data_IF_225203347608
#
_entry.id   IF_225203347608
#
_cell.length_a   1.000
_cell.length_b   1.000
_cell.length_c   1.000
_cell.angle_alpha   90.00
_cell.angle_beta   90.00
_cell.angle_gamma   90.00
#
_symmetry.space_group_name_H-M   'P 1'
#
loop_
_entity.id
_entity.type
_entity.pdbx_description
1 polymer ?
#
# COMPACT_ATOMS: atom_id res chain seq x y z
N UNK A 1 -19.83 -14.21 10.14
CA UNK A 1 -19.65 -12.96 9.93
C UNK A 1 -18.28 -11.84 9.31
N UNK A 2 -18.82 -11.52 8.48
CA UNK A 2 -17.65 -11.19 7.74
C UNK A 2 -16.75 -9.68 8.33
N UNK A 3 -15.49 -9.99 7.49
CA UNK A 3 -14.14 -9.63 7.78
C UNK A 3 -13.63 -8.46 6.97
N UNK A 4 -13.00 -7.35 7.82
CA UNK A 4 -12.31 -6.59 7.22
C UNK A 4 -10.83 -6.39 7.04
N UNK A 5 -10.11 -6.32 5.99
CA UNK A 5 -9.18 -6.75 5.13
C UNK A 5 -8.54 -5.52 4.74
N UNK A 6 -7.20 -4.66 5.14
CA UNK A 6 -6.91 -3.63 4.50
C UNK A 6 -5.90 -4.62 3.54
N UNK A 7 -5.93 -3.58 2.31
CA UNK A 7 -5.25 -3.46 1.07
C UNK A 7 -4.03 -2.02 1.13
N UNK A 8 -3.16 -2.22 0.35
CA UNK A 8 -2.25 -0.85 -0.41
C UNK A 8 -2.02 -0.30 -1.24
N UNK A 9 -2.66 0.93 -1.60
CA UNK A 9 -2.53 1.29 -3.17
C UNK A 9 -1.43 2.02 -3.08
N UNK A 10 -0.31 2.58 -2.28
CA UNK A 10 1.04 3.58 -2.36
C UNK A 10 1.63 3.08 -3.54
N UNK A 11 2.17 1.94 -3.68
CA UNK A 11 2.99 1.70 -4.98
C UNK A 11 2.03 2.01 -6.12
N UNK A 12 0.83 2.28 -6.62
CA UNK A 12 0.36 2.46 -7.78
C UNK A 12 -0.56 3.73 -7.37
N UNK A 13 -1.54 3.88 -6.64
CA UNK A 13 -2.27 5.30 -6.66
C UNK A 13 -1.32 6.37 -6.34
N UNK A 14 -0.68 5.89 -5.05
CA UNK A 14 0.46 6.94 -4.42
C UNK A 14 1.36 7.44 -5.21
N UNK A 15 1.99 6.78 -6.38
CA UNK A 15 3.15 6.65 -7.15
C UNK A 15 2.26 7.95 -8.44
N UNK A 16 0.84 7.96 -8.23
CA UNK A 16 0.30 8.97 -9.24
C UNK A 16 0.20 9.92 -8.89
N UNK A 17 0.24 10.60 -8.10
CA UNK A 17 0.50 12.08 -7.38
C UNK A 17 1.18 12.82 -8.02
N UNK A 18 0.98 14.08 -8.69
CA UNK A 18 1.42 14.96 -9.39
C UNK A 18 2.63 15.45 -9.28
N UNK A 19 3.76 15.38 -9.64
CA UNK A 19 4.89 15.69 -9.21
C UNK A 19 5.74 14.81 -8.14
N UNK A 20 5.09 13.93 -8.25
CA UNK A 20 5.36 13.04 -6.98
C UNK A 20 6.31 11.63 -7.75
N UNK A 21 7.34 10.56 -7.13
CA UNK A 21 7.52 9.77 -7.77
C UNK A 21 8.39 8.66 -6.76
N UNK A 22 8.19 7.37 -6.88
CA UNK A 22 9.13 6.49 -5.89
C UNK A 22 10.34 5.83 -7.08
N UNK A 23 11.27 5.67 -6.40
CA UNK A 23 12.03 5.30 -7.21
C UNK A 23 11.85 3.21 -6.73
N UNK A 24 12.47 2.39 -8.04
CA UNK A 24 11.74 0.72 -7.96
C UNK A 24 12.53 -0.17 -6.58
N UNK A 25 13.63 0.65 -5.74
CA UNK A 25 13.93 0.18 -4.46
C UNK A 25 13.27 0.94 -3.24
N UNK A 26 12.57 1.97 -3.29
CA UNK A 26 11.73 2.66 -2.54
C UNK A 26 10.32 1.77 -2.30
N UNK A 27 9.77 1.67 -3.94
CA UNK A 27 8.26 0.99 -3.93
C UNK A 27 8.48 -0.50 -3.35
N UNK A 28 9.92 -1.22 -3.68
CA UNK A 28 10.31 -2.47 -2.44
C UNK A 28 10.15 -2.70 -1.50
N UNK A 29 10.61 -1.19 -0.44
CA UNK A 29 11.05 -0.84 0.70
C UNK A 29 9.53 -0.62 1.41
N UNK A 30 8.71 -0.14 0.57
CA UNK A 30 7.03 -0.42 0.86
C UNK A 30 6.22 -1.24 1.06
N UNK A 31 6.82 -2.34 0.04
CA UNK A 31 6.01 -3.78 -0.04
C UNK A 31 6.26 -4.50 1.04
N UNK A 32 8.18 -4.64 1.81
CA UNK A 32 8.27 -4.80 2.75
C UNK A 32 7.81 -4.48 3.99
N UNK A 33 7.56 -3.51 4.57
CA UNK A 33 7.18 -2.64 5.46
C UNK A 33 5.53 -2.91 5.44
N UNK A 34 4.70 -3.14 4.36
CA UNK A 34 3.81 -3.31 4.51
C UNK A 34 3.28 -4.90 4.73
N UNK A 35 4.49 -5.86 4.28
CA UNK A 35 4.32 -7.06 5.40
C UNK A 35 5.06 -7.13 6.42
N UNK A 36 5.53 -6.34 6.90
CA UNK A 36 5.75 -6.38 8.23
C UNK A 36 4.99 -6.23 9.13
N UNK A 37 3.69 -5.25 8.63
CA UNK A 37 3.26 -4.66 9.37
C UNK A 37 1.14 -5.61 9.64
N UNK A 38 1.64 -6.38 8.27
CA UNK A 38 0.50 -7.51 8.42
C UNK A 38 -0.61 -6.84 7.25
N UNK A 39 -0.38 -6.32 6.40
CA UNK A 39 -1.49 -5.39 5.36
C UNK A 39 -1.66 -6.93 4.55
N UNK A 40 -3.05 -7.09 4.24
CA UNK A 40 -3.34 -8.14 3.50
C UNK A 40 -2.38 -8.41 1.35
N UNK A 41 -2.59 -7.55 1.25
CA UNK A 41 -2.57 -7.07 -0.18
C UNK A 41 -1.90 -5.88 -0.83
N UNK A 42 -1.24 -5.73 -1.29
CA UNK A 42 -0.37 -4.35 -1.87
C UNK A 42 -0.74 -4.45 -3.60
N UNK A 43 -1.51 -3.33 -4.24
CA UNK A 43 -1.26 -3.21 -5.28
C UNK A 43 0.00 -2.68 -5.89
N UNK A 44 0.94 -3.40 -6.05
CA UNK A 44 2.43 -2.88 -6.44
C UNK A 44 2.61 -2.22 -7.55
N UNK A 45 1.97 -2.20 -8.81
CA UNK A 45 2.20 -1.64 -10.15
C UNK A 45 0.99 -2.09 -11.25
N UNK A 46 1.24 -1.67 -12.22
CA UNK A 46 0.91 -1.91 -13.64
C UNK A 46 1.48 -2.56 -14.48
N UNK A 47 1.08 -3.91 -14.69
CA UNK A 47 2.20 -5.04 -14.91
C UNK A 47 2.23 -4.71 -16.74
N UNK A 48 1.24 -4.04 -17.52
CA UNK A 48 1.40 -3.45 -19.32
C UNK A 48 2.28 -2.60 -19.49
N UNK A 49 2.91 -2.05 -18.59
CA UNK A 49 4.26 -0.94 -18.64
C UNK A 49 5.45 -1.64 -18.51
N UNK A 50 6.38 -1.47 -19.62
CA UNK A 50 7.67 -2.24 -19.60
C UNK A 50 8.38 -1.80 -18.65
N UNK A 51 8.70 -0.37 -18.32
CA UNK A 51 9.74 0.18 -16.78
C UNK A 51 9.49 -0.60 -15.84
N UNK A 52 8.03 -1.01 -15.42
CA UNK A 52 7.89 -1.61 -14.21
C UNK A 52 8.28 -3.33 -13.86
N UNK A 53 8.31 -3.72 -15.21
CA UNK A 53 8.71 -5.39 -15.37
C UNK A 53 9.91 -6.14 -14.79
N UNK A 54 10.69 -5.32 -14.21
CA UNK A 54 11.99 -5.90 -13.44
C UNK A 54 11.68 -5.70 -12.38
N UNK A 55 11.02 -4.72 -11.74
CA UNK A 55 10.87 -4.46 -10.45
C UNK A 55 9.63 -5.24 -9.93
N UNK A 56 8.18 -5.47 -11.12
CA UNK A 56 7.50 -6.54 -10.59
C UNK A 56 8.13 -7.73 -10.35
N UNK A 57 8.76 -8.76 -11.22
CA UNK A 57 9.81 -9.35 -11.13
C UNK A 57 10.68 -10.07 -9.95
N UNK A 58 11.05 -8.90 -9.71
CA UNK A 58 11.84 -8.46 -8.43
C UNK A 58 11.44 -8.73 -7.07
N UNK A 59 9.73 -8.33 -7.01
CA UNK A 59 8.85 -8.34 -6.03
C UNK A 59 8.42 -9.74 -5.75
N UNK A 60 8.24 -9.77 -7.12
CA UNK A 60 7.68 -11.55 -7.23
C UNK A 60 8.79 -12.72 -6.88
N UNK A 61 9.93 -12.40 -6.78
CA UNK A 61 11.26 -13.63 -6.50
C UNK A 61 11.33 -13.22 -5.00
N UNK A 62 11.34 -11.77 -4.47
CA UNK A 62 10.89 -11.92 -2.96
C UNK A 62 9.60 -12.78 -2.08
N UNK A 63 8.42 -12.53 -2.91
CA UNK A 63 7.63 -13.55 -2.58
C UNK A 63 8.26 -14.89 -2.38
N UNK A 64 8.85 -15.72 -3.52
CA UNK A 64 9.08 -17.06 -3.74
C UNK A 64 10.16 -16.99 -2.88
N UNK A 65 10.74 -16.29 -2.44
CA UNK A 65 12.31 -16.41 -1.14
C UNK A 65 11.52 -16.32 0.24
N UNK A 66 10.10 -16.32 0.14
CA UNK A 66 9.24 -16.27 1.68
C UNK A 66 10.26 -14.53 2.04
N UNK A 67 10.53 -13.85 1.28
CA UNK A 67 10.40 -12.25 2.28
C UNK A 67 9.47 -11.69 2.38
N UNK A 68 8.38 -11.73 0.95
CA UNK A 68 7.31 -11.04 0.96
C UNK A 68 5.86 -11.68 1.50
N UNK A 69 6.07 -12.62 2.55
CA UNK A 69 4.87 -13.74 2.51
C UNK A 69 4.57 -13.37 4.13
N UNK A 70 3.36 -12.66 4.33
CA UNK A 70 2.28 -13.12 3.32
C UNK A 70 1.40 -12.56 3.07
N UNK A 71 2.28 -11.14 2.75
CA UNK A 71 1.57 -10.24 1.87
C UNK A 71 1.14 -10.34 0.19
N UNK A 72 0.21 -10.58 -0.58
CA UNK A 72 -0.06 -10.81 -1.64
C UNK A 72 0.27 -9.43 -2.22
N UNK A 73 0.81 -9.51 -3.81
CA UNK A 73 1.17 -8.78 -4.76
C UNK A 73 0.03 -8.93 -6.21
N UNK A 74 -0.31 -7.54 -5.74
CA UNK A 74 -1.64 -7.20 -7.12
C UNK A 74 -1.34 -6.28 -8.01
N UNK A 75 -1.30 -6.73 -9.52
CA UNK A 75 -1.11 -5.66 -10.24
C UNK A 75 -2.18 -5.17 -10.73
N UNK A 76 -2.47 -4.28 -11.02
CA UNK A 76 -4.03 -3.23 -11.53
C UNK A 76 -3.31 -3.20 -12.93
N UNK A 77 -4.76 -3.43 -13.79
CA UNK A 77 -4.88 -3.32 -15.28
C UNK A 77 -5.96 -2.71 -16.15
N UNK A 78 -5.96 -2.11 -16.95
CA UNK A 78 -7.37 -1.68 -17.69
C UNK A 78 -8.29 -3.21 -17.63
N UNK A 79 -9.53 -3.04 -18.14
CA UNK A 79 -10.44 -4.14 -18.54
C UNK A 79 -10.52 -4.29 -19.89
N UNK A 80 -9.07 -4.63 -20.80
CA UNK A 80 -9.22 -5.24 -22.13
C UNK A 80 -8.21 -6.23 -21.89
N UNK A 81 -8.78 -7.61 -23.09
CA UNK A 81 -8.47 -8.62 -22.75
C UNK A 81 -6.93 -8.29 -23.47
N UNK A 82 -6.09 -7.61 -23.83
CA UNK A 82 -4.82 -6.92 -24.61
C UNK A 82 -4.10 -6.55 -23.31
N UNK A 83 -4.97 -5.87 -22.41
CA UNK A 83 -3.34 -5.64 -21.23
C UNK A 83 -3.45 -7.07 -20.13
N UNK A 84 -4.56 -8.15 -20.45
CA UNK A 84 -4.35 -9.47 -19.64
C UNK A 84 -3.20 -10.13 -20.34
N UNK A 85 -3.15 -10.00 -21.55
CA UNK A 85 -2.38 -10.69 -22.37
C UNK A 85 -0.85 -10.43 -22.23
N UNK A 86 -1.02 -9.11 -22.62
CA UNK A 86 0.55 -7.91 -22.12
C UNK A 86 0.81 -8.15 -20.68
N UNK A 87 0.64 -8.67 -19.70
CA UNK A 87 0.68 -8.69 -18.48
C UNK A 87 1.46 -9.67 -18.49
N UNK A 88 0.49 -11.47 -18.60
CA UNK A 88 1.35 -12.71 -18.75
C UNK A 88 2.38 -12.71 -19.29
N UNK A 89 2.83 -12.07 -20.56
CA UNK A 89 3.68 -11.77 -21.26
C UNK A 89 4.75 -11.57 -20.65
N UNK A 90 4.68 -10.31 -20.20
CA UNK A 90 6.16 -9.54 -19.54
C UNK A 90 5.87 -10.36 -17.48
N UNK A 91 5.04 -10.75 -17.27
CA UNK A 91 5.05 -10.58 -15.81
C UNK A 91 4.45 -12.19 -16.05
N UNK A 92 5.01 -13.43 -15.92
CA UNK A 92 4.14 -14.35 -16.14
C UNK A 92 3.36 -14.90 -14.83
N UNK A 93 4.44 -14.72 -14.12
CA UNK A 93 4.43 -15.33 -12.34
C UNK A 93 3.59 -14.52 -11.73
N UNK A 94 2.64 -13.41 -12.21
CA UNK A 94 1.73 -12.89 -11.62
C UNK A 94 0.67 -13.45 -11.00
N UNK A 95 -0.07 -13.64 -10.03
CA UNK A 95 -1.09 -14.14 -9.73
C UNK A 95 -2.38 -13.25 -9.35
N UNK A 96 -2.56 -12.20 -8.77
CA UNK A 96 -3.37 -11.63 -8.63
C UNK A 96 -3.28 -10.08 -9.19
N UNK A 97 -4.67 -10.04 -9.84
CA UNK A 97 -5.18 -8.82 -10.62
C UNK A 97 -6.35 -8.05 -10.51
N UNK A 98 -6.27 -6.76 -10.62
CA UNK A 98 -7.73 -5.76 -10.73
C UNK A 98 -7.78 -5.30 -11.83
N UNK A 99 -9.00 -5.39 -12.05
CA UNK A 99 -9.23 -5.30 -14.10
C UNK A 99 -10.33 -3.76 -13.89
N UNK A 100 -9.77 -2.57 -13.84
CA UNK A 100 -10.62 -1.13 -13.86
C UNK A 100 -11.46 -1.02 -15.63
N UNK A 101 -12.47 -0.74 -15.20
CA UNK A 101 -12.91 0.58 -16.38
C UNK A 101 -14.40 1.45 -15.68
N UNK A 102 -14.34 2.36 -16.24
CA UNK A 102 -15.04 2.97 -15.77
C UNK A 102 -16.62 2.87 -16.19
N UNK A 103 -17.38 3.09 -14.97
CA UNK A 103 -19.10 2.45 -14.93
C UNK A 103 -20.10 3.90 -15.14
N UNK A 104 -19.79 4.72 -14.78
CA UNK A 104 -20.66 6.26 -14.71
C UNK A 104 -21.41 6.38 -15.91
N UNK A 105 -22.39 6.72 -16.37
CA UNK A 105 -22.47 7.28 -17.39
C UNK A 105 -21.88 8.36 -17.89
N UNK A 106 -20.99 9.65 -16.90
CA UNK A 106 -20.33 10.72 -17.43
C UNK A 106 -19.43 10.30 -17.72
N UNK A 107 -18.42 9.72 -17.27
CA UNK A 107 -17.18 9.20 -17.69
C UNK A 107 -17.26 7.93 -19.19
N UNK A 108 -18.23 7.10 -19.06
CA UNK A 108 -18.80 6.44 -20.31
C UNK A 108 -18.40 6.96 -21.50
N UNK A 109 -19.56 8.24 -21.67
CA UNK A 109 -19.84 9.54 -22.29
C UNK A 109 -18.44 10.22 -22.52
N UNK A 110 -17.52 10.49 -21.56
CA UNK A 110 -16.72 11.68 -21.17
C UNK A 110 -15.30 11.12 -22.38
N UNK A 111 -14.95 9.63 -21.50
CA UNK A 111 -13.40 8.75 -21.72
C UNK A 111 -13.62 8.06 -23.51
N UNK A 112 -14.86 7.68 -23.92
CA UNK A 112 -15.19 6.67 -24.70
C UNK A 112 -15.10 7.52 -26.03
N UNK A 113 -15.76 9.25 -25.73
CA UNK A 113 -16.21 9.64 -26.55
C UNK A 113 -17.11 9.53 -27.25
N UNK A 114 -18.17 8.98 -26.49
CA UNK A 114 -19.75 8.25 -26.96
C UNK A 114 -19.94 6.95 -28.03
N UNK A 115 -18.52 6.63 -27.79
CA UNK A 115 -18.24 4.71 -28.80
C UNK A 115 -18.55 3.98 -28.64
N UNK A 116 -18.80 3.81 -27.04
CA UNK A 116 -19.10 2.56 -25.83
C UNK A 116 -20.50 3.02 -25.03
N UNK A 117 -20.87 1.46 -24.74
CA UNK A 117 -22.32 1.62 -24.40
C UNK A 117 -22.26 1.01 -22.92
N UNK A 118 -23.11 1.07 -21.86
CA UNK A 118 -22.87 0.31 -20.68
C UNK A 118 -22.76 -1.22 -20.88
N UNK A 119 -23.94 -1.58 -22.39
CA UNK A 119 -23.25 -2.99 -22.43
C UNK A 119 -21.76 -3.24 -22.76
N UNK A 120 -21.47 -2.45 -23.73
CA UNK A 120 -20.22 -2.56 -24.36
C UNK A 120 -19.28 -2.52 -23.06
N UNK A 121 -18.90 -2.06 -21.92
CA UNK A 121 -18.65 -1.92 -20.62
C UNK A 121 -18.53 -2.96 -19.94
N UNK A 122 -19.45 -3.98 -19.66
CA UNK A 122 -20.07 -4.67 -18.87
C UNK A 122 -18.85 -6.08 -20.31
N UNK A 123 -19.02 -5.86 -21.05
CA UNK A 123 -18.83 -6.83 -22.19
C UNK A 123 -17.38 -7.01 -21.59
N UNK A 124 -16.66 -5.93 -22.11
CA UNK A 124 -15.20 -5.81 -21.90
C UNK A 124 -14.82 -6.27 -20.53
N UNK A 125 -15.52 -5.70 -19.67
CA UNK A 125 -14.84 -6.44 -18.03
C UNK A 125 -14.60 -7.62 -17.90
N UNK A 126 -16.28 -8.68 -18.79
CA UNK A 126 -16.48 -10.02 -18.82
C UNK A 126 -15.09 -10.76 -19.49
N UNK A 127 -14.57 -10.38 -20.50
CA UNK A 127 -13.93 -10.53 -21.44
C UNK A 127 -12.43 -10.40 -20.92
N UNK A 128 -11.98 -9.56 -19.86
CA UNK A 128 -10.78 -9.43 -19.19
C UNK A 128 -11.07 -10.05 -17.95
N UNK A 129 -11.92 -10.51 -17.73
CA UNK A 129 -11.81 -11.89 -16.25
C UNK A 129 -11.79 -12.86 -16.57
N UNK A 130 -12.22 -13.53 -18.19
CA UNK A 130 -11.91 -14.62 -18.32
C UNK A 130 -10.80 -15.18 -18.96
N UNK A 131 -10.72 -13.83 -19.88
CA UNK A 131 -8.95 -14.04 -20.18
C UNK A 131 -7.80 -14.44 -19.19
N UNK A 132 -8.21 -13.37 -17.64
CA UNK A 132 -6.95 -13.30 -16.53
C UNK A 132 -7.18 -14.75 -16.19
N UNK A 133 -8.31 -15.23 -16.10
CA UNK A 133 -8.76 -16.87 -15.66
C UNK A 133 -7.87 -17.80 -16.36
N UNK A 134 -8.17 -18.08 -17.58
CA UNK A 134 -7.55 -18.59 -18.28
C UNK A 134 -6.37 -18.61 -18.78
N UNK A 135 -5.34 -17.52 -18.20
CA UNK A 135 -4.23 -17.21 -18.08
C UNK A 135 -3.86 -17.46 -16.69
N UNK A 136 -4.21 -17.80 -16.16
CA UNK A 136 -3.67 -18.40 -14.53
C UNK A 136 -3.85 -17.82 -13.83
N UNK A 137 -4.94 -16.43 -13.50
CA UNK A 137 -4.62 -15.41 -12.43
C UNK A 137 -5.79 -16.68 -10.74
N UNK A 138 -4.75 -16.65 -10.06
CA UNK A 138 -5.65 -17.11 -8.42
C UNK A 138 -6.59 -16.15 -7.86
N UNK A 139 -5.92 -14.88 -7.89
CA UNK A 139 -7.41 -13.93 -7.75
C UNK A 139 -7.50 -12.77 -8.60
N UNK A 140 -8.71 -12.26 -8.69
CA UNK A 140 -9.34 -11.23 -9.46
C UNK A 140 -10.38 -10.56 -9.33
N UNK A 141 -10.11 -8.95 -8.95
CA UNK A 141 -10.32 -7.40 -8.49
C UNK A 141 -11.17 -7.17 -9.60
N UNK A 142 -12.51 -6.62 -10.00
CA UNK A 142 -13.00 -5.45 -10.76
C UNK A 142 -13.50 -4.57 -10.16
N UNK A 143 -12.30 -3.24 -10.85
CA UNK A 143 -12.71 -2.09 -10.59
C UNK A 143 -14.05 -1.50 -10.78
N UNK A 144 -14.89 -0.67 -10.41
CA UNK A 144 -15.87 0.11 -11.24
C UNK A 144 -15.40 1.60 -10.92
N UNK A 145 -14.68 1.88 -11.77
CA UNK A 145 -13.80 3.51 -11.86
C UNK A 145 -15.00 4.22 -11.64
N UNK A 146 -15.73 5.03 -10.60
CA UNK A 146 -16.48 6.27 -10.55
C UNK A 146 -18.03 5.53 -9.74
N UNK A 147 -18.21 4.67 -9.23
CA UNK A 147 -19.19 3.87 -9.09
C UNK A 147 -19.71 4.94 -8.42
N UNK A 148 -19.35 6.23 -7.43
CA UNK A 148 -20.56 6.84 -6.66
C UNK A 148 -21.51 7.74 -7.29
N UNK A 149 -20.97 7.71 -8.99
CA UNK A 149 -21.97 8.46 -9.76
C UNK A 149 -22.59 7.42 -10.36
N UNK A 150 -22.33 6.14 -10.49
CA UNK A 150 -23.24 5.30 -11.14
C UNK A 150 -24.37 4.89 -10.46
N UNK A 151 -25.05 4.68 -11.35
CA UNK A 151 -27.18 4.03 -11.19
C UNK A 151 -26.88 2.36 -10.12
N UNK A 152 -27.08 2.58 -9.00
CA UNK A 152 -27.08 1.63 -8.64
C UNK A 152 -27.20 0.08 -8.88
N UNK A 153 -28.24 -0.06 -9.51
CA UNK A 153 -28.91 -0.89 -10.71
C UNK A 153 -27.86 -1.78 -11.69
N UNK A 154 -27.24 -0.92 -12.33
CA UNK A 154 -25.96 -0.95 -12.90
C UNK A 154 -24.72 -1.79 -12.14
N UNK A 155 -24.67 -1.18 -10.99
CA UNK A 155 -23.82 -1.38 -10.32
C UNK A 155 -23.96 -2.84 -10.16
N UNK A 156 -24.89 -3.42 -9.30
CA UNK A 156 -25.57 -4.63 -9.07
C UNK A 156 -25.38 -6.15 -10.36
N UNK A 157 -26.08 -5.52 -11.38
CA UNK A 157 -25.79 -5.67 -12.74
C UNK A 157 -24.24 -6.40 -13.03
N UNK A 158 -23.58 -5.22 -12.66
CA UNK A 158 -21.96 -5.33 -13.40
C UNK A 158 -21.12 -6.02 -12.48
N UNK A 159 -21.24 -5.89 -11.02
CA UNK A 159 -20.92 -6.82 -9.68
C UNK A 159 -21.31 -8.54 -10.13
N UNK A 160 -22.43 -8.39 -10.29
CA UNK A 160 -22.85 -10.21 -10.46
C UNK A 160 -22.67 -10.92 -11.60
N UNK A 161 -22.26 -10.36 -12.76
CA UNK A 161 -21.58 -10.48 -13.73
C UNK A 161 -19.82 -11.06 -13.53
N UNK A 162 -19.28 -9.71 -13.07
CA UNK A 162 -17.81 -9.46 -12.80
C UNK A 162 -17.80 -11.55 -12.06
N UNK A 163 -18.80 -11.54 -10.65
CA UNK A 163 -18.60 -13.16 -10.30
C UNK A 163 -19.11 -13.94 -10.85
N UNK A 164 -20.08 -14.23 -11.44
CA UNK A 164 -20.79 -15.06 -12.98
C UNK A 164 -19.22 -15.38 -13.42
N UNK A 165 -18.52 -14.77 -14.21
CA UNK A 165 -17.33 -15.11 -14.92
C UNK A 165 -16.05 -15.15 -13.94
N UNK A 166 -16.47 -14.67 -12.69
CA UNK A 166 -15.30 -15.82 -11.60
C UNK A 166 -14.00 -14.66 -11.21
N UNK A 167 -14.76 -13.57 -11.27
CA UNK A 167 -14.39 -12.16 -10.03
C UNK A 167 -14.24 -12.68 -8.89
N UNK A 168 -13.84 -12.21 -7.64
CA UNK A 168 -13.51 -12.87 -6.34
C UNK A 168 -13.49 -11.46 -5.46
N UNK A 169 -13.88 -10.47 -6.11
CA UNK A 169 -13.82 -9.24 -5.76
C UNK A 169 -14.18 -7.94 -6.77
N UNK A 170 -15.69 -7.06 -5.92
CA UNK A 170 -16.04 -5.93 -6.61
C UNK A 170 -15.46 -4.53 -5.97
N UNK A 171 -14.51 -4.08 -6.61
CA UNK A 171 -14.08 -2.38 -5.83
C UNK A 171 -14.94 -1.84 -6.08
N UNK A 172 -15.62 -0.83 -5.68
CA UNK A 172 -16.11 -0.05 -5.36
C UNK A 172 -15.55 1.52 -5.23
N UNK A 173 -15.55 2.17 -5.92
CA UNK A 173 -14.69 3.71 -6.36
C UNK A 173 -15.14 4.82 -6.15
N UNK A 174 -15.11 5.28 -4.78
CA UNK A 174 -15.69 6.94 -5.12
C UNK A 174 -14.58 8.09 -5.20
N UNK A 175 -14.24 7.09 -7.01
CA UNK A 175 -13.04 8.51 -7.54
C UNK A 175 -12.96 9.75 -7.49
N UNK A 176 -13.93 10.42 -6.98
CA UNK A 176 -13.68 11.87 -7.03
C UNK A 176 -13.99 12.38 -5.13
N UNK A 177 -14.34 11.36 -4.20
CA UNK A 177 -14.69 11.30 -2.98
C UNK A 177 -16.15 12.44 -2.70
N UNK A 178 -16.97 11.71 -3.81
CA UNK A 178 -18.02 12.42 -3.85
C UNK A 178 -19.11 11.71 -2.68
N UNK A 179 -18.64 10.77 -2.17
CA UNK A 179 -20.04 9.76 -1.12
C UNK A 179 -19.56 10.68 0.59
N UNK A 180 -20.88 10.42 0.86
CA UNK A 180 -20.59 10.91 2.21
C UNK A 180 -20.94 9.21 2.86
N UNK A 181 -20.53 9.25 4.19
CA UNK A 181 -20.54 8.13 5.41
C UNK A 181 -21.83 6.88 5.30
N UNK A 182 -22.76 8.04 4.83
CA UNK A 182 -23.89 6.99 4.67
C UNK A 182 -24.51 6.73 3.52
N UNK A 183 -24.32 7.77 2.38
CA UNK A 183 -24.48 6.99 1.06
C UNK A 183 -23.74 5.71 0.54
N UNK A 184 -22.32 5.77 0.74
CA UNK A 184 -21.33 4.86 1.04
C UNK A 184 -21.86 3.52 1.72
N UNK A 185 -22.23 3.75 2.86
CA UNK A 185 -22.36 2.43 3.45
C UNK A 185 -23.98 1.79 2.80
N UNK A 186 -24.32 2.66 2.35
CA UNK A 186 -26.10 2.84 2.11
C UNK A 186 -25.88 1.43 0.47
N UNK A 187 -25.47 2.18 -0.07
CA UNK A 187 -24.87 2.05 -1.74
C UNK A 187 -23.76 0.31 -1.09
N UNK A 188 -22.99 0.12 -0.49
CA UNK A 188 -22.29 -1.05 -0.57
C UNK A 188 -23.12 -2.04 0.48
N UNK A 189 -23.81 -1.98 1.04
CA UNK A 189 -24.68 -2.91 2.09
C UNK A 189 -25.65 -3.58 0.61
N UNK A 190 -26.49 -2.73 0.13
CA UNK A 190 -27.24 -2.99 -0.70
C UNK A 190 -26.40 -3.96 -2.08
N UNK A 191 -25.25 -3.32 -2.43
CA UNK A 191 -24.22 -4.28 -3.16
C UNK A 191 -24.20 -5.71 -3.18
N UNK A 192 -23.65 -5.57 -1.65
CA UNK A 192 -23.17 -7.00 -0.95
C UNK A 192 -24.33 -8.12 -0.50
N UNK A 193 -25.86 -7.58 -0.76
CA UNK A 193 -27.01 -8.01 -0.47
C UNK A 193 -27.18 -8.67 -1.69
N UNK A 194 -27.25 -7.99 -3.07
CA UNK A 194 -28.06 -8.16 -3.98
C UNK A 194 -26.72 -9.05 -5.18
N UNK A 195 -25.20 -8.71 -5.40
CA UNK A 195 -24.25 -9.15 -5.91
C UNK A 195 -24.09 -10.27 -5.29
N UNK A 196 -23.92 -10.92 -4.10
CA UNK A 196 -23.31 -11.37 -3.53
C UNK A 196 -21.99 -11.96 -3.13
N UNK A 197 -20.97 -10.68 -3.68
CA UNK A 197 -19.61 -10.82 -3.78
C UNK A 197 -18.65 -9.61 -3.19
N UNK A 198 -18.10 -10.62 -2.20
CA UNK A 198 -16.82 -9.50 -1.02
C UNK A 198 -17.17 -8.21 -2.22
N UNK A 199 -16.77 -7.00 -1.05
CA UNK A 199 -17.08 -5.90 -1.99
C UNK A 199 -15.42 -4.90 -1.32
N UNK A 200 -14.84 -4.13 -2.60
CA UNK A 200 -13.30 -3.37 -1.67
C UNK A 200 -13.62 -2.32 -1.98
N UNK A 201 -13.46 -1.62 -1.56
CA UNK A 201 -13.63 -0.03 -1.54
C UNK A 201 -11.93 1.01 -1.06
N UNK A 202 -12.33 1.92 -2.22
CA UNK A 202 -11.50 2.42 -2.51
C UNK A 202 -12.13 3.97 -2.95
N UNK A 203 -11.60 4.70 -1.96
CA UNK A 203 -12.24 6.57 -1.82
C UNK A 203 -11.16 7.03 -1.53
N UNK A 204 -11.56 8.34 -2.72
CA UNK A 204 -10.37 9.28 -2.33
C UNK A 204 -10.72 10.51 -1.22
N UNK A 205 -10.07 11.89 -1.39
CA UNK A 205 -9.70 12.55 -0.20
C UNK A 205 -10.23 13.98 -0.65
N UNK A 206 -11.04 14.12 -1.72
CA UNK A 206 -11.35 15.44 -2.16
C UNK A 206 -11.96 16.35 -1.35
N UNK A 207 -13.13 15.94 -0.48
CA UNK A 207 -14.28 16.81 0.35
C UNK A 207 -13.67 16.23 1.85
N UNK A 208 -12.62 15.66 2.10
CA UNK A 208 -11.72 15.98 3.67
C UNK A 208 -12.50 14.29 4.08
N UNK A 209 -13.22 13.45 3.35
CA UNK A 209 -13.86 12.33 3.74
C UNK A 209 -13.11 10.65 3.66
N UNK A 210 -12.36 10.66 3.39
CA UNK A 210 -11.77 9.19 2.39
C UNK A 210 -11.87 8.34 3.77
N UNK A 211 -11.37 8.59 4.71
CA UNK A 211 -11.14 7.67 6.21
C UNK A 211 -12.08 6.99 6.34
N UNK A 212 -13.52 8.15 6.92
CA UNK A 212 -14.51 8.13 7.40
C UNK A 212 -15.37 7.06 6.04
N UNK A 213 -15.72 7.83 4.94
CA UNK A 213 -16.21 6.61 3.85
C UNK A 213 -15.74 5.35 3.60
N UNK A 214 -14.37 5.12 3.79
CA UNK A 214 -13.99 3.78 3.72
C UNK A 214 -14.13 3.10 4.73
N UNK A 215 -14.08 3.24 6.09
CA UNK A 215 -14.67 2.59 6.81
C UNK A 215 -16.18 2.40 7.20
N UNK A 216 -17.62 3.30 6.46
CA UNK A 216 -18.58 3.02 6.71
C UNK A 216 -19.07 2.24 5.20
N UNK A 217 -18.19 2.21 3.71
CA UNK A 217 -18.54 1.44 2.98
C UNK A 217 -17.83 -0.31 3.57
N UNK A 218 -16.66 -0.70 4.30
CA UNK A 218 -16.49 -1.53 5.11
C UNK A 218 -17.69 -2.20 5.77
N UNK A 219 -18.58 -1.28 6.78
CA UNK A 219 -19.37 -1.60 7.38
C UNK A 219 -20.98 -2.10 6.77
N UNK A 220 -20.79 -1.25 5.77
CA UNK A 220 -22.35 -1.78 4.45
C UNK A 220 -22.11 -3.00 4.37
N UNK A 221 -20.51 -3.37 3.51
CA UNK A 221 -20.74 -4.36 3.38
C UNK A 221 -20.75 -5.61 4.13
N UNK A 222 -20.01 -5.50 5.34
CA UNK A 222 -20.60 -6.58 6.43
C UNK A 222 -21.42 -7.11 6.81
N UNK A 223 -22.60 -5.51 6.55
CA UNK A 223 -24.14 -5.78 6.84
C UNK A 223 -24.67 -5.95 5.70
N UNK A 224 -24.25 -6.05 4.52
CA UNK A 224 -24.82 -6.96 3.41
C UNK A 224 -24.25 -8.37 3.51
N UNK A 225 -23.58 -8.78 4.26
CA UNK A 225 -23.14 -10.61 4.84
C UNK A 225 -21.91 -10.92 3.80
N UNK A 226 -21.19 -9.59 3.26
CA UNK A 226 -19.88 -9.83 2.99
C UNK A 226 -19.07 -9.44 3.39
N UNK A 227 -17.16 -10.00 2.83
CA UNK A 227 -16.37 -9.15 3.72
C UNK A 227 -16.02 -8.11 3.00
N UNK A 228 -15.05 -7.10 3.64
CA UNK A 228 -14.86 -5.66 3.10
C UNK A 228 -13.12 -5.78 3.17
N UNK A 229 -13.31 -5.06 2.18
CA UNK A 229 -11.87 -4.30 1.87
C UNK A 229 -11.66 -3.50 1.64
N UNK A 230 -10.32 -2.66 2.20
CA UNK A 230 -10.25 -1.52 2.60
C UNK A 230 -8.71 -0.81 1.49
N UNK A 231 -8.76 -0.19 0.43
CA UNK A 231 -7.63 0.60 0.04
C UNK A 231 -7.13 1.86 0.82
N UNK A 232 -6.19 1.47 1.22
CA UNK A 232 -5.54 2.69 1.78
C UNK A 232 -3.95 3.18 1.10
N UNK A 233 -3.77 4.25 1.34
CA UNK A 233 -1.96 4.93 1.04
C UNK A 233 -1.66 5.01 2.11
N UNK A 234 -0.17 4.88 2.62
CA UNK A 234 0.83 5.40 3.48
C UNK A 234 0.40 6.92 3.32
N UNK A 235 0.69 7.21 4.65
CA UNK A 235 0.38 8.91 4.40
C UNK A 235 -0.90 9.66 3.83
N UNK A 236 -1.81 8.79 3.19
CA UNK A 236 -2.95 8.89 2.99
C UNK A 236 -2.57 9.75 1.21
N UNK A 237 -1.38 9.82 0.93
CA UNK A 237 -0.56 10.10 -1.04
C UNK A 237 -1.63 9.57 -1.93
N UNK A 238 -2.04 10.01 -2.75
CA UNK A 238 -2.65 9.48 -3.84
C UNK A 238 -3.48 11.03 -5.30
N UNK A 239 -3.96 10.56 -5.87
CA UNK A 239 -4.53 11.25 -6.60
C UNK A 239 -5.31 12.57 -6.21
N UNK A 240 -4.87 13.55 -6.39
CA UNK A 240 -5.50 14.87 -6.08
C UNK A 240 -4.75 15.33 -4.85
N UNK A 241 -6.41 14.90 -3.81
CA UNK A 241 -6.30 15.45 -2.46
C UNK A 241 -6.03 13.80 -1.45
N UNK A 242 -5.27 13.42 -2.41
CA UNK A 242 -4.94 11.85 -1.57
C UNK A 242 -6.15 10.66 -1.91
N UNK A 243 -5.76 9.43 -0.75
CA UNK A 243 -6.84 8.69 -0.73
C UNK A 243 -6.86 8.39 0.78
N UNK A 244 -7.55 7.42 1.24
CA UNK A 244 -7.84 6.88 3.16
C UNK A 244 -6.46 6.39 3.90
N UNK A 245 -5.85 7.26 4.31
CA UNK A 245 -4.45 6.96 5.27
C UNK A 245 -4.37 5.72 6.42
N UNK A 246 -3.77 5.13 5.85
CA UNK A 246 -3.81 3.89 6.31
C UNK A 246 -3.36 3.44 8.02
N UNK A 247 -2.50 4.21 8.35
CA UNK A 247 -2.58 4.25 9.42
C UNK A 247 -4.13 4.60 10.77
N UNK A 248 -4.20 5.98 9.99
CA UNK A 248 -5.63 6.46 10.95
C UNK A 248 -6.88 5.74 9.74
N UNK A 249 -6.81 4.92 9.50
CA UNK A 249 -8.12 3.84 8.95
C UNK A 249 -7.93 2.59 9.79
N UNK A 250 -6.36 2.20 9.73
CA UNK A 250 -6.64 1.01 10.70
C UNK A 250 -6.91 1.64 12.23
N UNK A 251 -6.76 2.47 12.67
CA UNK A 251 -6.70 3.45 14.08
C UNK A 251 -8.38 3.43 14.22
N UNK A 252 -9.21 4.13 13.92
CA UNK A 252 -10.02 3.88 13.11
C UNK A 252 -11.24 2.90 13.27
N UNK A 253 -10.87 1.63 12.74
CA UNK A 253 -11.21 0.16 12.89
C UNK A 253 -10.89 -0.21 14.00
N UNK A 254 -9.99 -0.32 14.86
CA UNK A 254 -9.22 -1.39 16.20
C UNK A 254 -9.33 -0.20 17.29
N UNK A 255 -9.80 1.11 17.39
CA UNK A 255 -10.20 2.16 18.25
C UNK A 255 -11.81 2.62 18.72
N UNK A 256 -12.12 2.55 17.55
CA UNK A 256 -13.37 3.21 17.66
C UNK A 256 -14.61 2.20 18.37
N UNK A 257 -15.80 3.26 18.89
CA UNK A 257 -16.62 2.13 19.59
C UNK A 257 -17.46 1.92 18.81
N UNK A 258 -17.75 2.22 17.30
CA UNK A 258 -18.80 1.71 16.65
C UNK A 258 -18.15 0.25 15.87
N UNK A 259 -16.96 0.26 15.93
CA UNK A 259 -16.38 -1.36 15.58
C UNK A 259 -16.33 -2.15 16.42
N UNK A 260 -16.59 -2.29 17.78
CA UNK A 260 -16.08 -3.57 18.64
C UNK A 260 -17.00 -4.24 18.50
N UNK A 261 -16.91 -5.60 18.96
CA UNK A 261 -17.53 -7.19 18.64
C UNK A 261 -18.25 -7.27 17.11
N UNK A 262 -18.40 -6.57 16.24
CA UNK A 262 -19.09 -6.85 14.80
C UNK A 262 -18.32 -6.69 13.95
N UNK A 263 -17.08 -5.52 13.41
CA UNK A 263 -16.54 -5.09 12.21
C UNK A 263 -15.21 -5.69 12.61
N UNK A 264 -14.49 -6.68 12.64
CA UNK A 264 -13.27 -7.11 12.85
C UNK A 264 -12.05 -7.36 11.59
N UNK A 265 -11.10 -6.53 11.86
CA UNK A 265 -9.93 -7.04 10.92
C UNK A 265 -10.13 -8.65 11.10
N UNK A 266 -9.83 -9.34 9.59
CA UNK A 266 -9.55 -10.37 9.03
C UNK A 266 -7.90 -11.18 9.62
N UNK A 267 -7.09 -10.06 9.28
CA UNK A 267 -5.83 -10.52 9.56
C UNK A 267 -5.38 -9.15 11.03
N UNK A 268 -4.35 -10.12 11.50
CA UNK A 268 -3.94 -8.72 12.69
C UNK A 268 -2.83 -7.50 11.88
N UNK A 269 -3.27 -6.18 12.36
CA UNK A 269 -2.49 -5.48 12.13
C UNK A 269 -1.36 -5.22 12.76
N UNK A 270 0.26 -5.49 13.03
CA UNK A 270 1.33 -4.76 13.90
C UNK A 270 1.25 -3.33 13.66
N UNK A 271 0.54 -2.26 14.92
CA UNK A 271 0.37 -1.01 14.91
C UNK A 271 2.13 -0.46 14.96
N UNK A 272 3.18 -1.25 15.78
CA UNK A 272 4.26 -0.67 16.36
C UNK A 272 4.83 -0.63 14.93
N UNK A 273 4.68 -0.96 13.54
CA UNK A 273 5.28 -0.91 12.36
C UNK A 273 4.40 1.02 11.56
N UNK A 274 3.56 1.53 12.60
CA UNK A 274 3.20 2.49 12.13
C UNK A 274 4.31 3.66 11.59
N UNK A 275 5.11 4.18 12.35
CA UNK A 275 5.38 4.78 12.70
C UNK A 275 6.64 4.89 11.78
N UNK A 276 7.19 3.90 11.67
CA UNK A 276 8.36 3.91 11.00
C UNK A 276 7.51 3.72 9.47
N UNK A 277 6.70 3.16 8.75
CA UNK A 277 6.61 3.29 7.60
C UNK A 277 5.85 4.33 7.17
N UNK A 278 5.00 5.30 7.75
CA UNK A 278 5.00 6.80 7.78
C UNK A 278 6.26 7.44 7.12
N UNK A 279 7.19 7.54 8.17
CA UNK A 279 8.52 8.45 8.10
C UNK A 279 9.57 7.66 6.72
N UNK A 280 9.21 6.81 6.16
CA UNK A 280 10.02 5.99 4.85
C UNK A 280 9.02 6.92 4.10
N UNK A 281 8.06 6.45 4.28
CA UNK A 281 7.13 7.09 3.34
C UNK A 281 7.33 8.72 3.14
N UNK A 282 7.16 9.44 3.95
CA UNK A 282 7.38 10.52 4.06
C UNK A 282 9.26 11.03 3.26
N UNK A 283 9.76 10.40 3.84
CA UNK A 283 11.27 10.73 2.67
C UNK A 283 11.61 10.48 1.51
N UNK A 284 10.33 9.06 1.20
CA UNK A 284 10.57 8.41 0.05
C UNK A 284 10.03 9.27 -1.30
N UNK A 285 9.03 9.51 -0.70
CA UNK A 285 8.11 10.98 -1.59
C UNK A 285 8.88 12.49 -1.39
N UNK A 286 9.33 12.28 -0.56
CA UNK A 286 10.02 13.91 -0.31
C UNK A 286 8.85 14.77 0.21
N UNK A 287 7.73 14.00 1.06
CA UNK A 287 6.65 14.82 1.83
C UNK A 287 6.45 15.06 2.88
N UNK A 288 6.34 16.04 3.84
CA UNK A 288 6.04 16.22 5.21
C UNK A 288 5.04 15.17 5.56
N UNK A 289 4.97 14.48 6.16
CA UNK A 289 3.88 13.92 7.29
C UNK A 289 3.02 15.40 7.91
N UNK A 290 1.92 15.76 7.77
CA UNK A 290 1.70 16.62 8.32
C UNK A 290 1.71 16.42 9.57
N UNK A 291 1.62 17.72 10.11
CA UNK A 291 1.79 17.33 11.78
C UNK A 291 0.72 17.20 12.86
N UNK A 292 -0.13 17.37 12.32
CA UNK A 292 -2.07 16.71 12.72
C UNK A 292 -2.14 15.50 12.34
N UNK A 293 -1.39 14.86 11.60
CA UNK A 293 -1.58 13.14 10.96
C UNK A 293 -2.13 12.51 11.99
N UNK A 294 -3.12 12.12 11.99
CA UNK A 294 -3.24 10.44 13.28
C UNK A 294 -2.48 9.74 13.62
N UNK A 295 -2.19 9.90 14.72
CA UNK A 295 -0.86 8.64 15.33
C UNK A 295 0.99 9.22 14.69
N UNK A 296 0.67 9.63 13.43
CA UNK A 296 1.92 9.61 12.99
C UNK A 296 3.06 11.23 13.19
N UNK A 297 1.67 12.26 12.79
CA UNK A 297 2.03 13.65 12.75
C UNK A 297 2.65 13.92 14.01
N UNK A 298 3.69 14.93 14.07
CA UNK A 298 4.16 15.71 15.10
C UNK A 298 3.80 15.72 16.14
N UNK A 299 2.34 16.36 15.87
CA UNK A 299 1.66 17.01 17.42
C UNK A 299 -0.11 15.88 17.91
N UNK A 300 0.45 14.49 17.29
CA UNK A 300 -0.81 13.48 17.30
C UNK A 300 -0.75 13.39 19.03
N UNK A 301 0.24 13.07 20.02
CA UNK A 301 0.25 13.08 20.87
C UNK A 301 0.48 14.50 21.77
N UNK A 302 0.97 15.41 21.23
CA UNK A 302 1.17 17.18 21.83
C UNK A 302 0.62 17.57 22.57
N UNK A 303 0.25 18.20 23.91
CA UNK A 303 -0.78 19.04 24.60
C UNK A 303 -0.22 20.39 24.76
N UNK A 304 -0.73 21.55 24.79
CA UNK A 304 -0.53 22.78 24.97
C UNK A 304 -1.42 23.35 26.04
N UNK A 305 -2.33 22.50 25.98
CA UNK A 305 -3.59 23.03 26.97
C UNK A 305 -3.79 22.54 28.18
N UNK A 306 -3.44 23.92 29.58
CA UNK A 306 -3.41 23.30 30.51
C UNK A 306 -4.10 22.27 31.15
N UNK A 307 -5.14 22.27 30.85
CA UNK A 307 -6.28 21.21 31.67
C UNK A 307 -5.66 20.05 31.22
N UNK A 308 -5.42 19.75 29.38
CA UNK A 308 -5.31 18.76 28.68
C UNK A 308 -3.65 18.65 29.66
N UNK A 309 -2.58 19.20 29.72
CA UNK A 309 -1.44 18.63 29.80
C UNK A 309 -1.80 17.94 31.89
N UNK A 310 -2.45 18.88 32.50
CA UNK A 310 -2.66 18.36 34.13
C UNK A 310 -2.93 16.84 33.89
N UNK A 311 -4.60 16.60 32.72
CA UNK A 311 -4.97 15.76 32.90
C UNK A 311 -4.00 14.22 31.86
N UNK A 312 -3.42 14.47 31.47
CA UNK A 312 -2.16 13.80 30.68
C UNK A 312 -1.38 12.99 31.55
N UNK A 313 -1.08 14.38 32.78
CA UNK A 313 0.05 13.93 33.77
C UNK A 313 -0.30 12.95 34.69
N UNK A 314 -1.70 13.13 35.39
CA UNK A 314 -2.61 12.46 36.13
C UNK A 314 -3.01 10.61 35.59
N UNK A 315 -3.36 10.98 34.26
CA UNK A 315 -4.12 9.84 33.52
C UNK A 315 -3.72 9.91 31.86
N UNK A 316 -3.04 9.57 31.12
CA UNK A 316 -3.37 9.35 29.82
C UNK A 316 -4.31 9.43 28.96
N UNK A 317 -4.60 8.11 29.65
CA UNK A 317 -6.60 8.18 29.20
C UNK A 317 -7.32 9.23 29.27
N UNK A 318 -6.77 10.35 29.98
CA UNK A 318 -7.68 11.78 30.23
C UNK A 318 -7.99 12.19 28.82
N UNK A 319 -6.93 11.77 27.95
CA UNK A 319 -6.87 12.89 26.47
C UNK A 319 -6.23 12.18 25.27
N UNK A 320 -5.77 10.83 26.03
CA UNK A 320 -5.25 10.02 24.76
C UNK A 320 -6.16 8.69 24.82
N UNK A 321 -6.77 8.92 23.33
CA UNK A 321 -7.70 7.46 22.94
C UNK A 321 -6.89 5.95 22.40
N UNK A 322 -4.93 6.10 22.38
CA UNK A 322 -4.48 4.90 22.64
C UNK A 322 -2.67 5.36 22.63
N UNK A 323 -1.90 4.52 23.08
CA UNK A 323 -0.72 4.82 23.56
C UNK A 323 0.31 5.66 22.03
N UNK A 324 1.22 6.53 22.32
CA UNK A 324 2.32 6.62 20.96
C UNK A 324 3.18 5.25 21.39
N UNK A 325 3.42 4.42 21.98
CA UNK A 325 4.33 3.45 22.18
C UNK A 325 3.37 2.22 21.13
N UNK A 326 2.27 1.88 20.96
CA UNK A 326 1.86 0.92 20.00
C UNK A 326 2.06 1.06 18.75
N UNK A 327 2.31 2.30 18.51
CA UNK A 327 2.78 3.10 16.98
C UNK A 327 3.92 2.79 16.51
N UNK A 328 5.01 2.65 17.40
CA UNK A 328 6.36 2.15 17.23
C UNK A 328 7.19 3.80 17.43
N UNK A 329 6.13 4.59 18.49
CA UNK A 329 7.21 6.01 18.53
C UNK A 329 7.73 5.76 19.78
N UNK A 330 8.39 6.68 20.30
CA UNK A 330 8.99 6.87 21.52
C UNK A 330 10.17 6.11 22.09
N UNK A 331 10.44 5.14 21.34
CA UNK A 331 12.00 4.88 21.68
C UNK A 331 13.05 5.93 21.79
N UNK A 332 13.42 5.69 22.94
CA UNK A 332 14.49 6.87 22.77
C UNK A 332 15.45 7.00 21.79
N UNK A 333 15.08 7.83 20.42
CA UNK A 333 16.12 8.28 19.28
C UNK A 333 17.54 8.68 20.57
N UNK A 334 18.50 7.77 21.10
CA UNK A 334 19.95 8.52 20.83
C UNK A 334 19.71 9.53 19.63
N UNK A 335 19.69 11.11 20.26
CA UNK A 335 20.27 11.78 19.57
C UNK A 335 21.57 11.98 19.64
N UNK A 336 22.25 11.47 17.96
CA UNK A 336 23.41 11.73 18.09
C UNK A 336 23.78 12.79 17.92
N UNK A 337 24.37 13.71 19.07
CA UNK A 337 25.37 15.07 19.01
C UNK A 337 26.76 14.82 18.62
N UNK A 338 26.92 13.82 17.15
CA UNK A 338 27.63 14.01 16.66
C UNK A 338 27.98 13.83 15.64
N UNK A 339 29.01 12.96 14.83
CA UNK A 339 29.66 13.16 13.36
C UNK A 339 28.37 11.87 12.42
N UNK A 340 27.69 12.79 11.85
CA UNK A 340 26.90 11.67 10.54
C UNK A 340 27.84 11.35 9.77
N UNK A 341 27.69 9.97 9.00
CA UNK A 341 28.33 9.13 8.17
C UNK A 341 27.08 9.14 7.32
N UNK A 342 27.06 9.70 6.38
CA UNK A 342 25.41 9.07 5.25
C UNK A 342 26.25 8.86 4.14
N UNK A 343 25.36 7.46 3.45
CA UNK A 343 25.43 6.83 2.15
C UNK A 343 25.48 8.13 0.85
N UNK A 344 25.53 8.07 -0.31
CA UNK A 344 26.04 9.15 -1.22
C UNK A 344 26.69 8.52 -2.44
N UNK A 345 26.44 9.19 -3.67
CA UNK A 345 26.66 8.45 -4.83
C UNK A 345 28.16 8.31 -5.04
N UNK A 346 28.89 9.17 -4.18
CA UNK A 346 30.39 9.27 -3.98
C UNK A 346 30.93 9.10 -2.87
N UNK A 347 30.15 7.91 -2.03
CA UNK A 347 30.47 7.02 -0.99
C UNK A 347 32.33 6.15 -1.03
N UNK A 348 32.53 6.35 -0.04
CA UNK A 348 34.33 5.52 -0.28
C UNK A 348 33.90 4.28 0.55
N UNK A 349 34.43 3.38 0.40
CA UNK A 349 34.58 1.96 1.15
C UNK A 349 34.56 2.27 2.56
N UNK A 350 35.38 2.79 3.26
CA UNK A 350 36.01 2.94 4.50
C UNK A 350 34.82 3.47 4.75
N UNK A 351 33.93 4.97 4.73
CA UNK A 351 32.44 5.00 5.12
C UNK A 351 31.20 4.13 4.97
N UNK A 352 31.44 3.46 3.75
CA UNK A 352 30.35 2.17 3.52
C UNK A 352 30.26 1.23 4.57
N UNK A 353 31.92 0.43 5.06
CA UNK A 353 31.69 -0.49 6.30
C UNK A 353 31.63 -0.13 7.11
N UNK A 354 31.81 1.11 7.49
CA UNK A 354 31.58 1.89 9.06
C UNK A 354 29.84 1.97 9.22
N UNK A 355 29.10 2.75 7.91
CA UNK A 355 28.27 2.90 8.48
C UNK A 355 27.44 1.16 8.56
N UNK A 356 27.70 -0.42 7.80
CA UNK A 356 27.39 -1.39 7.61
C UNK A 356 27.52 -1.79 9.27
N UNK A 357 28.43 -1.50 9.59
CA UNK A 357 29.11 -1.98 10.75
C UNK A 357 28.10 -1.11 11.86
N UNK A 358 27.52 -0.04 11.86
CA UNK A 358 26.74 0.63 12.72
C UNK A 358 25.32 -0.03 12.81
N UNK A 359 25.27 -0.48 11.61
CA UNK A 359 23.59 -0.84 11.41
C UNK A 359 23.76 -2.33 12.57
N UNK A 360 24.47 -3.25 11.84
CA UNK A 360 24.44 -4.32 12.72
C UNK A 360 24.79 -4.03 14.03
N UNK A 361 25.25 -3.30 14.38
CA UNK A 361 25.26 -3.08 16.21
C UNK A 361 24.04 -2.43 16.94
N UNK A 362 23.75 -1.94 15.48
CA UNK A 362 21.91 -1.28 16.38
C UNK A 362 21.00 -2.75 16.71
N UNK A 363 21.07 -3.46 15.45
CA UNK A 363 20.47 -4.68 15.20
C UNK A 363 21.06 -5.56 16.50
N UNK A 364 21.64 -5.84 17.06
CA UNK A 364 22.21 -6.85 17.64
C UNK A 364 22.25 -6.44 18.90
N UNK A 365 22.35 -5.37 19.45
CA UNK A 365 21.70 -4.70 20.73
C UNK A 365 20.16 -4.70 20.79
N UNK A 366 19.27 -4.60 20.01
CA UNK A 366 17.81 -4.71 20.30
C UNK A 366 17.88 -6.14 20.95
N UNK A 367 18.52 -6.92 20.93
CA UNK A 367 17.91 -8.41 20.54
C UNK A 367 18.19 -8.77 22.80
N UNK A 368 17.80 -8.80 23.50
CA UNK A 368 18.07 -9.60 24.58
C UNK A 368 16.98 -10.98 24.28
N UNK A 369 17.84 -12.22 24.42
CA UNK A 369 17.75 -13.57 24.75
C UNK A 369 16.39 -14.31 23.48
N UNK A 370 17.42 -14.88 22.23
CA UNK A 370 16.93 -16.07 21.60
C UNK A 370 16.14 -15.55 20.38
N UNK A 371 16.90 -15.32 19.70
CA UNK A 371 16.97 -15.91 17.95
C UNK A 371 17.86 -16.63 17.48
N UNK A 372 18.02 -17.41 16.94
CA UNK A 372 18.70 -18.23 15.82
C UNK A 372 19.41 -17.44 14.64
N UNK A 373 18.77 -16.17 14.06
CA UNK A 373 18.85 -15.12 12.98
C UNK A 373 19.35 -14.24 13.31
N UNK A 374 20.30 -14.14 13.73
CA UNK A 374 21.51 -13.38 13.61
C UNK A 374 21.92 -13.07 12.34
N UNK A 375 21.56 -12.13 11.80
CA UNK A 375 22.18 -11.88 10.04
C UNK A 375 23.72 -11.60 10.33
N UNK A 376 24.40 -12.09 10.05
CA UNK A 376 25.50 -11.86 10.06
C UNK A 376 25.85 -11.66 8.20
N UNK A 377 25.46 -9.86 8.62
CA UNK A 377 26.25 -9.45 6.66
C UNK A 377 27.46 -9.49 6.66
N UNK A 378 28.11 -10.66 6.95
CA UNK A 378 29.48 -10.58 6.92
C UNK A 378 29.85 -10.62 5.01
N UNK A 379 30.74 -9.17 4.82
CA UNK A 379 31.10 -9.56 3.58
C UNK A 379 31.78 -10.65 3.69
N UNK A 380 32.31 -11.44 2.78
CA UNK A 380 33.62 -12.78 2.36
C UNK A 380 34.71 -12.14 2.21
N UNK A 381 34.77 -10.90 1.61
CA UNK A 381 36.02 -10.49 0.94
C UNK A 381 35.95 -8.77 0.99
N UNK A 382 37.07 -8.38 0.44
CA UNK A 382 37.06 -6.96 0.08
C UNK A 382 36.39 -6.98 -1.18
N UNK A 383 36.40 -7.99 -2.37
CA UNK A 383 35.74 -7.40 -3.55
C UNK A 383 34.25 -7.26 -3.55
N UNK A 384 33.67 -8.16 -2.44
CA UNK A 384 32.01 -8.28 -2.49
C UNK A 384 31.80 -7.32 -2.10
N UNK A 385 32.60 -6.37 -0.60
CA UNK A 385 31.66 -5.21 -0.38
C UNK A 385 32.27 -4.12 -1.82
N UNK A 386 33.02 -4.06 -2.05
CA UNK A 386 33.70 -3.12 -3.38
C UNK A 386 32.10 -3.78 -4.40
N UNK A 387 31.52 -4.47 -4.57
CA UNK A 387 30.24 -4.78 -5.34
C UNK A 387 28.59 -4.32 -4.87
N UNK A 388 28.88 -4.43 -3.48
CA UNK A 388 27.84 -4.03 -2.26
C UNK A 388 27.41 -2.45 -2.90
N UNK A 389 28.89 -1.94 -2.25
CA UNK A 389 29.39 -0.16 -2.36
C UNK A 389 28.79 0.28 -3.89
N UNK A 390 29.12 -0.30 -5.18
CA UNK A 390 28.55 0.08 -6.19
C UNK A 390 27.03 -0.19 -6.49
N UNK A 391 26.61 -0.65 -5.99
CA UNK A 391 25.27 -0.86 -6.37
C UNK A 391 24.59 0.21 -5.56
N UNK A 392 24.78 0.31 -4.01
CA UNK A 392 24.58 1.31 -3.30
C UNK A 392 24.86 3.04 -4.01
N UNK A 393 25.51 2.51 -4.32
CA UNK A 393 26.07 4.19 -5.28
C UNK A 393 25.21 4.47 -6.26
N UNK A 394 24.67 3.80 -7.11
CA UNK A 394 23.71 3.25 -8.37
C UNK A 394 22.51 3.77 -7.53
N UNK A 395 21.93 2.95 -6.36
CA UNK A 395 20.91 3.20 -6.20
C UNK A 395 20.77 4.59 -5.18
N UNK A 396 21.82 5.09 -4.76
CA UNK A 396 21.44 6.80 -4.93
C UNK A 396 20.92 7.70 -5.40
N UNK A 397 21.93 7.18 -6.85
CA UNK A 397 21.63 8.12 -8.16
C UNK A 397 20.00 7.89 -8.83
N UNK A 398 19.55 6.41 -8.59
CA UNK A 398 18.41 6.59 -9.20
C UNK A 398 17.42 7.19 -7.84
N UNK A 399 17.50 6.99 -6.74
CA UNK A 399 16.70 7.42 -5.77
C UNK A 399 16.76 9.21 -5.43
N UNK A 400 17.85 9.90 -6.11
CA UNK A 400 18.59 11.01 -6.18
C UNK A 400 18.42 11.51 -4.89
N UNK A 401 19.06 10.68 -4.19
CA UNK A 401 19.20 11.05 -1.77
C UNK A 401 20.04 10.35 -1.41
N UNK A 402 20.60 10.05 -0.67
CA UNK A 402 20.98 9.38 0.19
C UNK A 402 20.01 7.87 0.95
N UNK A 403 20.64 6.98 0.43
CA UNK A 403 19.78 5.86 0.98
C UNK A 403 19.40 5.55 2.83
N UNK A 404 18.45 5.43 3.40
CA UNK A 404 18.38 4.99 4.86
C UNK A 404 18.74 3.70 5.02
N UNK A 405 19.15 3.14 5.86
CA UNK A 405 19.32 2.04 6.85
C UNK A 405 18.83 0.98 6.53
N UNK A 406 17.75 1.08 6.41
CA UNK A 406 17.12 -0.07 6.14
C UNK A 406 16.84 -0.52 4.54
N UNK A 407 17.59 0.28 3.48
CA UNK A 407 17.88 0.45 2.05
C UNK A 407 19.55 -0.18 1.74
N UNK A 408 19.98 0.40 2.48
CA UNK A 408 21.25 -0.05 2.98
C UNK A 408 21.39 -1.73 2.91
N UNK A 409 20.55 -1.94 4.22
CA UNK A 409 20.99 -3.46 4.57
C UNK A 409 20.27 -4.26 3.23
N UNK A 410 18.74 -3.70 2.52
CA UNK A 410 18.20 -4.85 1.72
C UNK A 410 19.31 -4.47 0.76
N UNK A 411 19.86 -3.75 0.37
CA UNK A 411 20.85 -3.92 -1.09
C UNK A 411 22.04 -4.57 -0.80
N UNK A 412 22.51 -4.63 0.74
CA UNK A 412 23.37 -5.59 1.07
C UNK A 412 23.05 -7.14 1.11
N UNK A 413 21.58 -6.87 1.39
CA UNK A 413 21.22 -8.81 1.79
C UNK A 413 21.30 -9.35 0.58
N UNK A 414 20.30 -8.34 -0.25
CA UNK A 414 19.82 -8.94 -1.55
C UNK A 414 20.31 -8.61 -3.08
N UNK A 415 21.65 -8.21 -3.35
CA UNK A 415 22.49 -7.61 -3.89
C UNK A 415 21.51 -8.01 -5.34
N UNK A 416 21.37 -9.23 -5.77
CA UNK A 416 20.94 -9.68 -7.28
C UNK A 416 19.31 -9.08 -7.74
N UNK A 417 18.84 -8.84 -6.14
CA UNK A 417 17.60 -8.32 -6.85
C UNK A 417 17.19 -6.85 -6.90
N UNK A 418 18.22 -5.90 -5.95
CA UNK A 418 18.38 -4.48 -6.19
C UNK A 418 19.24 -4.51 -7.41
N UNK A 419 20.00 -4.99 -7.67
CA UNK A 419 20.15 -5.10 -9.42
C UNK A 419 19.61 -5.14 -9.89
N UNK A 420 18.07 -5.55 -10.30
CA UNK A 420 17.03 -5.78 -10.94
C UNK A 420 16.11 -4.49 -10.55
N UNK A 421 16.30 -3.91 -9.77
CA UNK A 421 15.35 -2.95 -8.95
C UNK A 421 15.75 -1.71 -9.24
N UNK A 422 17.42 -1.78 -9.97
CA UNK A 422 17.97 -0.30 -10.15
C UNK A 422 18.21 -0.35 -11.88
N UNK A 423 17.60 -1.47 -12.15
CA UNK A 423 17.56 -1.64 -13.83
C UNK A 423 17.35 -1.38 -14.33
N UNK A 424 16.84 -0.23 -15.52
CA UNK A 424 15.34 0.32 -15.66
C UNK A 424 15.65 -0.91 -17.34
N UNK A 425 14.12 -1.44 -17.99
CA UNK A 425 14.36 -2.01 -19.36
C UNK A 425 14.79 -0.96 -21.03
N UNK A 426 15.30 -1.55 -21.49
CA UNK A 426 15.81 -0.65 -22.57
C UNK A 426 14.68 -0.02 -23.30
N UNK A 427 14.20 1.11 -23.36
CA UNK A 427 13.44 1.63 -24.64
C UNK A 427 13.70 1.23 -25.84
N UNK A 428 12.94 0.44 -26.76
CA UNK A 428 13.16 -0.30 -27.58
C UNK A 428 12.01 0.71 -28.82
#
# INVERSE_FOLDING_TARGET
MGKIYILDVTNRDGVQTAKLGLSKLEKTMINIYLNEMGVFQSEFGFPTTKHETNYLKANLELVRMGVLEPIRLEGWIRATVEDVQTTFKLVPEIKHLNVSISTSGQMIQGKFQGRKTKEDVLKMMTDAVDAARSNGAESIGVNAEDASRTDLDYLIKFASQAKSHGADRFRYCDTLGYDDPFTIYQATKTLAENAAIPIEIHCHGDLGMAVATSISGAKGAIDGGQDAYINTTVNGIGERAGNADLVATVLAIVKSKGFADKYQLGKPIDLSKSWKIANFASYAFDVPIPINQPGVGANAFAHASGIHADGVLKDPQNYELYNYAELGRGKPTTVETGREICSGEYGGISGFRHLMKRIQEKIGGEVEEESEDQIEIAFADADEAGKILELVRYANVCAQKPLVEDELLFVAKYPDIARQLLTLNPLT
#
